data_IF_365647959081
#
_entry.id   IF_365647959081
#
_cell.length_a   1.000
_cell.length_b   1.000
_cell.length_c   1.000
_cell.angle_alpha   90.00
_cell.angle_beta   90.00
_cell.angle_gamma   90.00
#
_symmetry.space_group_name_H-M   'P 1'
#
loop_
_entity.id
_entity.type
_entity.pdbx_description
1 polymer ?
#
# COMPACT_ATOMS: atom_id res chain seq x y z
N UNK A 1 -3.55 -5.62 18.99
CA UNK A 1 -4.16 -5.55 17.68
C UNK A 1 -4.44 -4.30 17.26
N UNK A 2 -4.07 -3.77 16.13
CA UNK A 2 -4.88 -2.83 15.20
C UNK A 2 -5.18 -3.12 13.63
N UNK A 3 -5.57 -2.72 13.00
CA UNK A 3 -6.18 -2.68 11.65
C UNK A 3 -4.78 -1.62 11.13
N UNK A 4 -4.00 -2.02 9.80
CA UNK A 4 -3.21 -1.20 9.12
C UNK A 4 -4.38 0.29 8.52
N UNK A 5 -3.68 1.18 8.16
CA UNK A 5 -3.96 2.12 7.18
C UNK A 5 -5.08 3.31 8.17
N UNK A 6 -4.91 3.01 9.60
CA UNK A 6 -5.43 3.68 10.67
C UNK A 6 -4.23 4.27 12.02
N UNK A 7 -4.17 5.23 12.44
CA UNK A 7 -3.63 5.37 13.32
C UNK A 7 -4.16 4.99 14.91
N UNK A 8 -5.38 4.85 15.09
CA UNK A 8 -5.76 4.41 15.88
C UNK A 8 -5.15 3.22 16.98
N UNK A 9 -5.18 2.75 18.31
CA UNK A 9 -5.01 1.52 18.63
C UNK A 9 -5.87 1.27 19.61
N UNK A 10 -6.00 1.81 20.87
CA UNK A 10 -6.69 1.70 22.22
C UNK A 10 -6.36 2.49 23.30
N UNK A 11 -6.57 2.20 24.06
CA UNK A 11 -6.51 3.34 25.31
C UNK A 11 -5.72 2.39 26.60
N UNK A 12 -4.86 2.93 27.13
CA UNK A 12 -3.74 2.21 28.23
C UNK A 12 -4.46 2.76 29.56
N UNK A 13 -4.76 1.70 30.95
CA UNK A 13 -4.93 2.70 31.63
C UNK A 13 -4.34 2.09 32.98
N UNK A 14 -4.00 2.77 34.22
CA UNK A 14 -3.63 1.83 35.48
C UNK A 14 -4.27 3.11 36.27
N UNK A 15 -3.99 2.80 37.49
CA UNK A 15 -4.99 2.62 38.79
C UNK A 15 -3.98 3.14 39.68
N UNK A 16 -3.49 4.44 40.56
CA UNK A 16 -2.73 4.33 42.06
C UNK A 16 -3.64 3.97 43.01
N UNK A 17 -2.98 3.51 43.64
CA UNK A 17 -3.68 3.05 45.32
C UNK A 17 -3.99 4.10 46.21
N UNK A 18 -3.40 5.12 46.12
CA UNK A 18 -3.70 6.11 47.05
C UNK A 18 -4.23 6.92 46.20
N UNK A 19 -5.14 6.51 45.30
CA UNK A 19 -5.93 7.51 44.39
C UNK A 19 -5.50 9.11 43.56
N UNK A 20 -3.42 9.02 43.41
CA UNK A 20 -3.26 10.22 42.68
C UNK A 20 -3.76 9.97 41.09
N UNK A 21 -2.98 11.25 40.31
CA UNK A 21 -3.49 11.14 38.75
C UNK A 21 -2.64 10.18 38.38
N UNK A 22 -2.71 9.38 37.42
CA UNK A 22 -1.63 8.63 36.79
C UNK A 22 -1.43 9.28 35.47
N UNK A 23 -0.23 9.57 34.87
CA UNK A 23 0.18 10.11 33.22
C UNK A 23 0.77 8.85 32.79
N UNK A 24 0.48 9.23 31.49
CA UNK A 24 1.36 8.35 30.21
C UNK A 24 2.35 9.02 29.90
N UNK A 25 3.86 8.06 29.18
CA UNK A 25 4.80 8.67 28.35
C UNK A 25 4.83 7.15 27.79
N UNK A 26 5.78 7.38 26.19
CA UNK A 26 5.62 6.45 25.61
C UNK A 26 7.28 6.03 24.99
N UNK A 27 8.22 5.16 24.99
CA UNK A 27 9.12 5.33 24.16
C UNK A 27 9.40 5.20 22.76
N UNK A 28 10.36 5.90 22.09
CA UNK A 28 10.13 5.25 20.28
C UNK A 28 9.87 6.39 19.79
N UNK A 29 9.87 6.00 18.69
CA UNK A 29 9.09 7.68 17.52
C UNK A 29 8.13 6.81 16.39
N UNK A 30 7.59 5.87 16.96
CA UNK A 30 6.68 5.33 15.72
C UNK A 30 4.97 5.39 16.61
N UNK A 31 5.09 5.29 17.87
CA UNK A 31 3.57 5.26 18.58
C UNK A 31 3.44 6.20 19.12
N UNK A 32 3.16 6.39 19.45
CA UNK A 32 2.40 7.68 20.63
C UNK A 32 1.64 7.63 21.77
N UNK A 33 1.39 8.31 22.63
CA UNK A 33 0.44 8.19 24.18
C UNK A 33 0.25 9.54 24.38
N UNK A 34 -1.24 10.04 25.16
CA UNK A 34 -1.36 11.07 25.57
C UNK A 34 -1.38 10.61 26.94
N UNK A 35 -1.16 12.18 27.69
CA UNK A 35 -1.23 11.55 29.65
C UNK A 35 -2.46 10.82 29.79
N UNK A 36 -3.80 11.27 29.21
CA UNK A 36 -4.71 10.43 29.65
C UNK A 36 -4.46 8.75 29.12
N UNK A 37 -3.75 8.37 28.25
CA UNK A 37 -3.43 7.04 28.08
C UNK A 37 -4.01 6.80 26.64
N UNK A 38 -4.53 7.15 25.89
CA UNK A 38 -4.92 7.40 24.48
C UNK A 38 -3.71 6.77 23.84
N UNK A 39 -3.38 5.58 22.67
CA UNK A 39 -2.45 5.00 22.50
C UNK A 39 -3.09 5.05 20.54
N UNK A 40 -1.85 5.40 20.12
CA UNK A 40 -1.84 5.56 18.29
C UNK A 40 -0.59 5.58 17.87
N UNK A 41 -0.77 5.13 16.49
CA UNK A 41 0.60 5.75 15.72
C UNK A 41 0.40 7.18 15.48
N UNK A 42 1.97 7.37 15.08
CA UNK A 42 2.53 8.71 14.56
C UNK A 42 2.02 8.36 13.20
N UNK A 43 2.36 7.66 12.22
CA UNK A 43 1.88 7.21 11.14
C UNK A 43 0.77 6.13 10.77
N UNK A 44 0.23 6.07 10.07
CA UNK A 44 -0.88 4.79 9.79
C UNK A 44 0.22 4.04 9.37
N UNK A 45 -0.09 2.42 10.30
CA UNK A 45 0.88 1.49 10.02
C UNK A 45 0.58 0.89 8.64
N UNK A 46 1.48 0.05 7.52
CA UNK A 46 0.94 -0.86 6.45
C UNK A 46 1.46 -2.01 6.47
N UNK A 47 1.45 -2.74 6.63
CA UNK A 47 1.45 -4.36 7.11
C UNK A 47 2.43 -5.08 6.27
N UNK A 48 2.24 -4.67 4.85
CA UNK A 48 3.49 -4.98 4.22
C UNK A 48 4.82 -4.83 4.58
N UNK A 49 4.63 -3.83 4.77
CA UNK A 49 5.85 -2.91 5.23
C UNK A 49 6.40 -3.09 6.48
N UNK A 50 5.53 -3.08 8.05
CA UNK A 50 5.57 -3.60 8.82
C UNK A 50 4.34 -4.11 10.06
N UNK A 51 4.95 -5.50 10.36
CA UNK A 51 3.61 -5.82 11.22
C UNK A 51 3.80 -6.06 12.34
N UNK A 52 4.82 -5.38 12.72
CA UNK A 52 4.39 -5.14 14.51
C UNK A 52 5.67 -4.42 14.81
N UNK A 53 4.70 -3.51 15.53
CA UNK A 53 5.52 -2.48 16.74
C UNK A 53 5.74 -3.09 18.23
N UNK A 54 6.53 -2.29 18.59
CA UNK A 54 7.02 -2.85 20.00
C UNK A 54 7.50 -1.03 20.58
N UNK A 55 7.19 -0.81 22.25
CA UNK A 55 7.31 0.15 22.61
C UNK A 55 7.50 -0.10 24.05
N UNK A 56 7.74 1.03 24.80
CA UNK A 56 7.73 0.31 26.56
C UNK A 56 7.13 1.62 26.75
N UNK A 57 5.24 1.74 27.43
CA UNK A 57 4.61 2.72 28.38
C UNK A 57 5.13 2.27 29.54
N UNK A 58 5.47 4.25 29.40
CA UNK A 58 5.56 4.22 31.40
C UNK A 58 4.16 5.16 32.14
N UNK A 59 4.15 4.65 33.19
CA UNK A 59 3.41 5.12 33.55
C UNK A 59 3.96 5.82 35.16
N UNK A 60 3.18 6.70 35.88
CA UNK A 60 3.43 7.59 36.25
C UNK A 60 2.71 8.62 37.37
N UNK A 61 2.36 8.48 38.91
CA UNK A 61 1.58 9.23 40.13
C UNK A 61 2.35 10.70 40.27
N UNK A 62 3.97 11.01 39.29
CA UNK A 62 4.10 11.95 39.74
C UNK A 62 5.51 11.77 40.73
N UNK A 63 5.23 10.76 41.51
CA UNK A 63 5.99 10.21 42.69
C UNK A 63 7.07 8.93 42.46
N UNK A 64 6.33 8.27 41.68
CA UNK A 64 6.40 6.88 41.39
C UNK A 64 6.27 6.60 39.66
N UNK A 65 7.09 5.87 39.14
CA UNK A 65 6.65 5.01 37.67
C UNK A 65 7.16 3.87 37.64
N UNK A 66 6.39 3.51 36.78
CA UNK A 66 5.93 2.09 36.91
C UNK A 66 5.92 1.58 35.04
N UNK A 67 6.97 0.76 34.60
CA UNK A 67 6.90 0.53 33.17
C UNK A 67 6.54 -0.73 32.10
N UNK A 68 5.66 -0.77 31.09
CA UNK A 68 5.47 -2.05 30.77
C UNK A 68 5.53 -2.04 29.59
N UNK A 69 6.43 -3.37 28.73
CA UNK A 69 6.95 -3.60 27.17
C UNK A 69 5.41 -4.08 26.34
N UNK A 70 4.96 -2.95 25.41
CA UNK A 70 4.05 -3.56 24.60
C UNK A 70 4.40 -4.20 23.38
N UNK A 71 3.40 -4.74 22.64
CA UNK A 71 3.67 -5.39 21.24
C UNK A 71 2.39 -5.15 20.29
N UNK A 72 2.37 -4.21 19.55
CA UNK A 72 1.25 -4.11 18.65
C UNK A 72 1.50 -4.81 17.42
N UNK A 73 0.45 -5.81 17.18
CA UNK A 73 0.55 -6.79 16.01
C UNK A 73 -0.71 -6.02 14.83
N UNK A 74 -0.34 -5.75 14.05
CA UNK A 74 -1.34 -5.19 12.82
C UNK A 74 -1.41 -6.07 11.82
N UNK A 75 -2.97 -6.10 11.27
CA UNK A 75 -4.02 -6.69 10.83
C UNK A 75 -3.83 -6.45 9.36
N UNK A 76 -3.84 -6.61 8.49
CA UNK A 76 -4.17 -6.71 7.08
C UNK A 76 -5.27 -6.55 6.70
N UNK A 77 -5.74 -5.35 6.13
CA UNK A 77 -7.34 -5.24 5.54
C UNK A 77 -7.03 -5.79 3.96
N UNK A 78 -7.52 -7.10 4.05
CA UNK A 78 -7.49 -7.90 2.62
C UNK A 78 -8.29 -6.44 1.67
N UNK A 79 -7.84 -6.73 0.36
CA UNK A 79 -8.06 -6.10 -0.85
C UNK A 79 -8.29 -4.66 -0.30
N UNK A 80 -7.09 -4.18 0.30
CA UNK A 80 -6.85 -2.40 -0.21
C UNK A 80 -6.61 -2.73 -1.96
N UNK A 81 -6.59 -1.14 -2.13
CA UNK A 81 -5.65 -0.99 -3.30
C UNK A 81 -4.54 -0.34 -3.69
N UNK A 82 -3.69 -0.62 -4.40
CA UNK A 82 -2.33 0.30 -4.43
C UNK A 82 -2.19 0.82 -5.16
N UNK A 83 -1.87 2.11 -5.46
CA UNK A 83 -2.35 3.13 -6.23
C UNK A 83 -0.84 3.24 -7.16
N UNK A 84 -0.56 3.08 -8.00
CA UNK A 84 0.71 3.00 -9.40
C UNK A 84 0.51 4.71 -9.89
N UNK A 85 1.34 5.00 -10.10
CA UNK A 85 1.41 6.82 -10.68
C UNK A 85 2.08 6.65 -12.19
N UNK A 86 1.15 6.54 -13.15
CA UNK A 86 1.72 6.75 -14.62
C UNK A 86 1.79 7.79 -15.16
N UNK A 87 2.28 7.51 -15.57
CA UNK A 87 3.34 8.97 -17.01
C UNK A 87 3.90 8.10 -18.13
N UNK A 88 3.29 9.00 -19.31
CA UNK A 88 3.81 8.47 -20.50
C UNK A 88 5.04 9.06 -21.25
N UNK A 89 5.83 8.49 -21.70
CA UNK A 89 7.25 9.56 -22.84
C UNK A 89 6.98 9.20 -24.01
N UNK A 90 7.30 10.47 -24.96
CA UNK A 90 7.54 10.24 -26.40
C UNK A 90 8.37 10.70 -26.72
N UNK A 91 9.96 11.24 -26.08
CA UNK A 91 11.28 11.03 -26.24
C UNK A 91 12.21 10.30 -26.46
N UNK A 92 12.86 9.64 -27.56
CA UNK A 92 13.63 8.44 -27.58
C UNK A 92 13.19 7.44 -27.77
N UNK A 93 11.50 7.13 -27.76
CA UNK A 93 11.09 5.97 -27.58
C UNK A 93 9.77 6.21 -26.95
N UNK A 94 8.87 5.56 -26.66
CA UNK A 94 7.58 5.25 -25.80
C UNK A 94 7.95 4.34 -24.60
N UNK A 95 7.57 4.91 -23.65
CA UNK A 95 7.61 4.43 -22.26
C UNK A 95 6.35 4.49 -21.09
N UNK A 96 6.12 3.79 -20.86
CA UNK A 96 5.26 4.06 -19.34
C UNK A 96 6.27 4.33 -18.56
N UNK A 97 6.32 5.09 -17.97
CA UNK A 97 6.78 5.88 -16.47
C UNK A 97 6.29 5.24 -14.96
N UNK A 98 6.34 4.50 -14.38
CA UNK A 98 5.65 4.15 -12.87
C UNK A 98 6.31 4.09 -11.82
N UNK A 99 5.73 5.14 -10.94
CA UNK A 99 6.80 5.72 -9.70
C UNK A 99 7.94 6.24 -9.90
N UNK A 100 8.13 6.63 -11.10
CA UNK A 100 9.26 7.06 -11.28
C UNK A 100 10.39 6.44 -12.47
N UNK A 101 9.83 5.08 -12.62
CA UNK A 101 10.66 3.91 -13.04
C UNK A 101 10.37 4.02 -14.50
N UNK A 102 11.38 3.79 -15.87
CA UNK A 102 10.42 3.51 -16.98
C UNK A 102 10.25 1.85 -17.26
N UNK A 103 9.23 1.39 -17.65
CA UNK A 103 8.80 0.13 -17.86
C UNK A 103 9.48 -0.92 -16.88
N UNK A 104 9.51 -0.46 -15.64
CA UNK A 104 9.41 -1.55 -14.84
C UNK A 104 8.40 -2.86 -14.84
N UNK A 105 10.03 -4.03 -14.46
CA UNK A 105 8.99 -5.37 -14.09
C UNK A 105 8.18 -5.20 -12.82
N UNK A 106 6.64 -5.41 -12.71
CA UNK A 106 6.33 -5.22 -11.33
C UNK A 106 5.85 -6.74 -10.87
N UNK A 107 5.39 -7.07 -9.49
CA UNK A 107 5.24 -7.79 -8.76
C UNK A 107 3.73 -7.38 -8.28
N UNK A 108 2.89 -8.03 -8.61
CA UNK A 108 1.47 -8.18 -8.01
C UNK A 108 1.00 -9.64 -7.08
N UNK A 109 0.64 -9.52 -6.04
CA UNK A 109 0.31 -10.38 -5.27
C UNK A 109 -1.13 -10.69 -5.69
N UNK A 110 -1.69 -12.20 -5.25
CA UNK A 110 -2.82 -12.95 -5.16
C UNK A 110 -3.84 -12.21 -4.19
N UNK A 111 -4.94 -11.85 -4.65
CA UNK A 111 -5.87 -11.27 -3.56
C UNK A 111 -6.21 -9.80 -3.13
N UNK A 112 -4.99 -9.31 -4.18
CA UNK A 112 -4.63 -7.62 -4.03
C UNK A 112 -5.06 -7.17 -5.28
N UNK A 113 -5.92 -5.71 -5.21
CA UNK A 113 -6.23 -4.66 -6.19
C UNK A 113 -4.59 -3.81 -6.83
N UNK A 114 -5.03 -3.49 -7.19
CA UNK A 114 -3.75 -2.84 -8.06
C UNK A 114 -4.58 -1.58 -9.05
N UNK A 115 -4.26 -0.23 -9.05
CA UNK A 115 -4.83 0.69 -9.78
C UNK A 115 -3.71 1.14 -10.39
N UNK A 116 -3.69 1.40 -11.46
CA UNK A 116 -2.71 2.65 -12.55
C UNK A 116 -3.76 3.93 -12.74
N UNK A 117 -2.94 4.92 -12.08
CA UNK A 117 -3.57 6.30 -12.17
C UNK A 117 -3.08 6.76 -13.61
N UNK A 118 -3.72 6.99 -14.46
CA UNK A 118 -3.78 7.24 -15.81
C UNK A 118 -4.12 8.94 -16.13
N UNK A 119 -4.49 9.49 -14.43
CA UNK A 119 -4.67 10.88 -14.83
C UNK A 119 -4.15 12.25 -15.42
N UNK A 120 -2.28 11.57 -15.13
CA UNK A 120 -1.26 12.78 -16.18
C UNK A 120 -1.81 12.87 -17.75
N UNK A 121 -1.47 14.11 -17.98
CA UNK A 121 -2.03 14.25 -19.59
C UNK A 121 -1.22 14.05 -20.04
N UNK A 122 -0.24 12.89 -20.20
CA UNK A 122 0.54 12.26 -20.85
C UNK A 122 0.17 11.39 -21.74
N UNK A 123 -0.59 10.71 -20.60
CA UNK A 123 -1.12 9.37 -20.94
C UNK A 123 -2.58 9.49 -21.97
N UNK A 124 -2.88 10.88 -22.66
CA UNK A 124 -4.40 10.83 -23.12
C UNK A 124 -4.26 10.31 -24.47
N UNK A 125 -3.20 10.06 -24.86
CA UNK A 125 -3.01 9.20 -26.30
C UNK A 125 -2.65 7.47 -26.35
N UNK A 126 -2.40 7.12 -24.43
CA UNK A 126 -1.55 6.20 -24.14
C UNK A 126 -2.24 5.21 -23.67
N UNK A 127 -3.37 4.76 -24.46
CA UNK A 127 -4.46 3.92 -23.61
C UNK A 127 -3.92 2.58 -23.00
N UNK A 128 -3.54 2.33 -21.60
CA UNK A 128 -2.93 1.18 -20.99
C UNK A 128 -3.68 -0.28 -20.78
N UNK A 129 -3.07 -0.92 -21.24
CA UNK A 129 -4.23 -2.77 -21.50
C UNK A 129 -3.29 -3.42 -20.61
N UNK A 130 -3.62 -4.66 -20.60
CA UNK A 130 -3.11 -6.25 -19.80
C UNK A 130 -3.23 -7.29 -21.09
N UNK A 131 -2.26 -7.76 -21.30
CA UNK A 131 -2.10 -9.17 -21.81
C UNK A 131 -0.93 -10.31 -21.30
N UNK A 132 -1.71 -11.45 -21.89
CA UNK A 132 -0.37 -12.82 -21.71
C UNK A 132 0.59 -12.60 -22.06
N UNK A 133 0.96 -11.85 -23.67
CA UNK A 133 1.44 -12.23 -24.62
C UNK A 133 2.13 -10.53 -23.98
N UNK A 134 3.76 -10.86 -24.20
CA UNK A 134 4.79 -9.40 -24.22
C UNK A 134 4.23 -8.24 -25.20
N UNK A 135 4.12 -6.76 -25.21
CA UNK A 135 3.57 -5.94 -26.21
C UNK A 135 1.86 -5.94 -26.78
N UNK A 136 1.67 -7.04 -25.81
CA UNK A 136 0.01 -7.49 -25.89
C UNK A 136 -0.35 -7.86 -27.63
N UNK A 137 -1.08 -6.57 -28.04
CA UNK A 137 -1.63 -6.78 -29.66
C UNK A 137 -0.84 -6.75 -30.60
N UNK A 138 0.33 -5.73 -30.39
CA UNK A 138 1.01 -5.73 -31.21
C UNK A 138 1.84 -7.18 -31.52
N UNK A 139 2.21 -7.74 -30.40
CA UNK A 139 2.81 -8.89 -30.51
C UNK A 139 1.86 -10.40 -30.64
N UNK A 140 0.61 -10.16 -31.95
CA UNK A 140 -0.44 -11.42 -31.80
C UNK A 140 -0.91 -11.87 -30.61
N UNK A 141 -1.04 -11.12 -29.36
CA UNK A 141 -1.49 -11.03 -28.05
C UNK A 141 -3.12 -10.81 -27.85
N UNK A 142 -3.48 -10.99 -27.29
CA UNK A 142 -5.45 -10.44 -27.11
C UNK A 142 -4.97 -9.73 -25.79
N UNK A 143 -5.91 -8.89 -25.98
CA UNK A 143 -6.58 -8.14 -24.38
C UNK A 143 -6.45 -9.26 -23.33
N UNK A 144 -6.13 -9.01 -22.24
CA UNK A 144 -6.61 -9.80 -21.17
C UNK A 144 -7.42 -8.33 -19.84
N UNK A 145 -8.73 -9.15 -19.67
CA UNK A 145 -9.93 -8.27 -19.26
C UNK A 145 -10.22 -9.11 -17.84
N UNK A 146 -9.74 -9.81 -17.49
CA UNK A 146 -10.47 -10.85 -16.16
C UNK A 146 -10.26 -10.20 -15.69
N UNK A 147 -11.06 -9.48 -13.89
CA UNK A 147 -11.08 -8.51 -12.82
C UNK A 147 -10.06 -7.44 -13.41
N UNK A 148 -10.37 -7.31 -14.43
CA UNK A 148 -9.82 -5.63 -15.21
C UNK A 148 -11.38 -4.51 -15.18
N UNK A 149 -11.25 -3.27 -14.79
CA UNK A 149 -12.01 -1.86 -14.43
C UNK A 149 -11.10 -0.75 -15.30
N UNK A 150 -12.04 -0.05 -16.14
CA UNK A 150 -11.69 0.62 -17.05
C UNK A 150 -12.12 1.87 -16.33
N UNK A 151 -11.92 3.35 -16.08
CA UNK A 151 -12.12 4.28 -15.89
C UNK A 151 -11.66 5.20 -16.61
N UNK A 152 -12.18 6.70 -16.74
CA UNK A 152 -11.51 7.51 -17.05
C UNK A 152 -10.74 8.08 -17.64
N UNK A 153 -9.90 8.06 -16.18
CA UNK A 153 -8.23 8.26 -15.64
C UNK A 153 -7.71 7.32 -15.14
N UNK A 154 -8.50 5.74 -14.92
CA UNK A 154 -7.24 4.89 -13.97
C UNK A 154 -7.71 3.24 -14.71
N UNK A 155 -7.15 2.44 -14.48
CA UNK A 155 -7.72 1.31 -14.75
C UNK A 155 -6.40 0.23 -13.76
N UNK A 156 -7.99 -0.32 -13.27
CA UNK A 156 -7.94 -1.30 -12.10
C UNK A 156 -7.40 -2.86 -12.07
N UNK A 157 -7.16 -3.21 -11.38
CA UNK A 157 -6.90 -5.08 -12.18
C UNK A 157 -7.00 -5.88 -10.55
N UNK A 158 -7.71 -6.74 -10.04
CA UNK A 158 -7.76 -7.46 -9.23
C UNK A 158 -6.88 -9.15 -9.19
N UNK A 159 -6.30 -8.89 -8.81
CA UNK A 159 -5.65 -10.18 -9.08
C UNK A 159 -6.11 -11.53 -8.03
N UNK A 160 -6.82 -12.41 -9.01
CA UNK A 160 -7.60 -13.55 -8.25
C UNK A 160 -6.87 -15.27 -8.96
N UNK A 161 -6.85 -15.87 -7.48
CA UNK A 161 -6.21 -17.03 -7.84
C UNK A 161 -6.35 -17.84 -9.03
N UNK A 162 -7.13 -17.50 -10.63
CA UNK A 162 -7.12 -18.04 -11.77
C UNK A 162 -5.98 -16.99 -12.26
N UNK A 163 -5.94 -16.02 -12.04
CA UNK A 163 -4.54 -15.01 -12.47
C UNK A 163 -3.42 -15.63 -13.23
N UNK A 164 -3.44 -15.34 -14.48
CA UNK A 164 -1.76 -16.05 -15.03
C UNK A 164 -0.75 -15.60 -14.13
N UNK A 165 0.51 -16.55 -14.03
CA UNK A 165 1.61 -16.19 -13.23
C UNK A 165 2.42 -15.44 -14.00
N UNK A 166 2.20 -14.31 -15.32
CA UNK A 166 2.57 -13.73 -15.48
C UNK A 166 1.58 -12.86 -16.91
N UNK A 167 1.56 -11.36 -16.51
CA UNK A 167 0.99 -10.12 -17.41
C UNK A 167 1.69 -9.58 -18.14
N UNK A 168 1.15 -8.83 -18.88
CA UNK A 168 2.19 -7.36 -19.60
C UNK A 168 0.99 -6.33 -19.57
N UNK A 169 1.63 -5.17 -18.98
CA UNK A 169 0.96 -3.96 -19.56
C UNK A 169 1.61 -3.56 -20.74
N UNK A 170 0.58 -2.78 -21.77
CA UNK A 170 1.12 -2.11 -23.15
C UNK A 170 0.39 -1.13 -23.23
N UNK A 171 0.45 -0.28 -24.03
CA UNK A 171 0.02 0.72 -24.53
C UNK A 171 -0.72 0.21 -26.12
N UNK A 172 -2.17 0.45 -26.55
CA UNK A 172 -2.61 -0.08 -27.29
C UNK A 172 -2.59 0.70 -28.63
N UNK A 173 -2.19 1.84 -28.08
CA UNK A 173 -1.58 2.88 -30.17
C UNK A 173 -0.04 2.27 -30.10
N UNK A 174 1.19 2.21 -28.94
CA UNK A 174 2.39 2.55 -29.59
C UNK A 174 3.37 1.19 -28.70
N UNK A 175 3.82 0.22 -29.89
CA UNK A 175 4.55 -1.14 -29.63
C UNK A 175 5.62 -0.48 -28.61
N UNK A 176 5.93 -1.73 -27.64
CA UNK A 176 7.17 -1.50 -26.83
C UNK A 176 6.93 -0.33 -25.70
N UNK A 177 5.70 0.09 -25.46
CA UNK A 177 5.48 0.98 -24.33
C UNK A 177 5.51 0.50 -23.38
N UNK A 178 5.15 -0.68 -23.02
CA UNK A 178 4.64 -1.56 -21.58
C UNK A 178 5.89 -2.37 -20.80
N UNK A 179 5.97 -3.18 -20.06
CA UNK A 179 6.42 -4.15 -19.16
C UNK A 179 5.81 -5.27 -18.55
N UNK A 180 6.85 -6.16 -17.80
CA UNK A 180 6.12 -7.76 -17.02
C UNK A 180 5.46 -7.31 -16.28
N UNK A 181 4.53 -8.16 -15.71
CA UNK A 181 4.04 -7.51 -14.31
C UNK A 181 4.11 -9.43 -14.02
N UNK A 182 4.96 -10.10 -12.77
CA UNK A 182 4.91 -11.30 -12.02
C UNK A 182 3.71 -10.89 -11.46
N UNK A 183 3.57 -12.46 -11.09
CA UNK A 183 1.96 -12.65 -10.25
C UNK A 183 2.29 -13.92 -9.03
N UNK A 184 2.62 -13.72 -7.78
CA UNK A 184 2.94 -14.21 -6.87
C UNK A 184 1.49 -15.03 -6.06
#
# INVERSE_FOLDING_TARGET
TAEENQTAIGTVTATDADGDSVTFTISGSELQITSAGVLSFVSAPDYESQDTYTATVTASDGTNTTTQDITVTITDVANETTVLRVISTSGGGYAYVIDGVAKPTLTFERGKTYEFDMSDPSNAIHPLRFSTTSDGTHNGGSIYSTGVTQASNSMTITISASTPSTLYYFCLAHSNQGGRININ
#
